data_IF_919789120862
#
_entry.id   IF_919789120862
#
_cell.length_a   1.000
_cell.length_b   1.000
_cell.length_c   1.000
_cell.angle_alpha   90.00
_cell.angle_beta   90.00
_cell.angle_gamma   90.00
#
_symmetry.space_group_name_H-M   'P 1'
#
loop_
_entity.id
_entity.type
_entity.pdbx_description
1 polymer ?
#
# COMPACT_ATOMS: atom_id res chain seq x y z
N UNK A 1 5.65 -25.04 -12.41
CA UNK A 1 5.09 -24.61 -13.51
C UNK A 1 5.31 -23.21 -14.73
N UNK A 2 5.80 -23.54 -15.96
CA UNK A 2 6.61 -22.31 -16.45
C UNK A 2 5.63 -22.57 -17.51
N UNK A 3 5.67 -20.77 -18.17
CA UNK A 3 4.94 -20.28 -19.29
C UNK A 3 4.67 -21.50 -20.46
N UNK A 4 5.72 -22.22 -20.82
CA UNK A 4 5.83 -23.53 -21.94
C UNK A 4 4.79 -24.09 -21.70
N UNK A 5 3.85 -24.79 -20.70
CA UNK A 5 2.75 -25.87 -20.63
C UNK A 5 1.94 -25.21 -21.19
N UNK A 6 1.45 -23.68 -21.02
CA UNK A 6 0.65 -23.10 -21.46
C UNK A 6 -0.20 -22.83 -23.05
N UNK A 7 0.98 -23.34 -23.91
CA UNK A 7 1.32 -22.74 -25.29
C UNK A 7 0.56 -24.45 -25.73
N UNK A 8 0.76 -25.81 -25.29
CA UNK A 8 0.57 -26.72 -25.56
C UNK A 8 -0.83 -27.16 -25.75
N UNK A 9 -1.61 -26.37 -25.09
CA UNK A 9 -3.28 -26.53 -24.46
C UNK A 9 -3.72 -25.73 -25.83
N UNK A 10 -3.36 -24.39 -26.84
CA UNK A 10 -4.07 -23.83 -27.13
C UNK A 10 -3.88 -24.25 -29.10
N UNK A 11 -3.18 -25.52 -29.11
CA UNK A 11 -3.34 -26.35 -30.10
C UNK A 11 -4.51 -27.41 -30.04
N UNK A 12 -5.06 -27.74 -29.38
CA UNK A 12 -6.04 -28.54 -28.32
C UNK A 12 -7.37 -28.02 -28.67
N UNK A 13 -7.97 -27.16 -28.68
CA UNK A 13 -8.91 -26.73 -29.40
C UNK A 13 -10.28 -26.49 -27.79
N UNK A 14 -9.19 -26.10 -26.82
CA UNK A 14 -9.65 -26.77 -25.58
C UNK A 14 -9.80 -25.02 -25.03
N UNK A 15 -11.35 -24.76 -24.95
CA UNK A 15 -11.63 -23.29 -24.89
C UNK A 15 -11.53 -23.03 -22.89
N UNK A 16 -10.25 -22.32 -22.29
CA UNK A 16 -9.74 -22.48 -21.42
C UNK A 16 -11.11 -21.28 -20.79
N UNK A 17 -11.24 -21.59 -19.88
CA UNK A 17 -12.06 -19.96 -19.13
C UNK A 17 -11.10 -19.38 -18.31
N UNK A 18 -10.70 -18.29 -18.80
CA UNK A 18 -9.48 -17.75 -18.25
C UNK A 18 -10.08 -17.44 -16.91
N UNK A 19 -11.69 -16.70 -16.36
CA UNK A 19 -11.85 -16.48 -14.67
C UNK A 19 -13.12 -18.03 -14.08
N UNK A 20 -12.61 -18.17 -13.02
CA UNK A 20 -13.65 -19.62 -12.15
C UNK A 20 -14.64 -19.55 -12.43
N UNK A 21 -15.78 -19.74 -12.51
CA UNK A 21 -17.39 -19.60 -12.04
C UNK A 21 -17.80 -19.72 -10.69
N UNK A 22 -18.12 -18.63 -10.54
CA UNK A 22 -18.68 -18.75 -9.37
C UNK A 22 -20.17 -19.02 -9.49
N UNK A 23 -21.08 -19.55 -8.60
CA UNK A 23 -22.50 -19.90 -8.44
C UNK A 23 -23.26 -18.31 -8.41
N UNK A 24 -22.62 -17.36 -8.62
CA UNK A 24 -23.55 -15.85 -8.02
C UNK A 24 -23.66 -15.55 -10.11
N UNK A 25 -24.60 -14.45 -10.05
CA UNK A 25 -25.25 -13.59 -11.38
C UNK A 25 -23.58 -13.01 -11.19
N UNK A 26 -23.07 -12.16 -12.16
CA UNK A 26 -21.99 -11.72 -12.40
C UNK A 26 -22.05 -10.29 -11.65
N UNK A 27 -22.61 -9.43 -11.32
CA UNK A 27 -22.86 -8.56 -10.56
C UNK A 27 -22.90 -8.88 -8.87
N UNK A 28 -23.25 -9.75 -8.70
CA UNK A 28 -22.89 -10.13 -7.39
C UNK A 28 -21.67 -10.70 -7.30
N UNK A 29 -20.97 -11.05 -8.07
CA UNK A 29 -19.43 -11.81 -8.40
C UNK A 29 -18.10 -10.65 -7.73
N UNK A 30 -18.72 -9.44 -9.18
CA UNK A 30 -17.91 -8.30 -8.98
C UNK A 30 -18.04 -7.18 -7.61
N UNK A 31 -18.65 -7.67 -6.71
CA UNK A 31 -19.37 -7.03 -5.64
C UNK A 31 -18.59 -7.35 -4.53
N UNK A 32 -18.85 -8.99 -4.33
CA UNK A 32 -17.50 -9.84 -3.08
C UNK A 32 -16.39 -9.44 -3.95
N UNK A 33 -15.66 -9.49 -4.97
CA UNK A 33 -14.57 -9.40 -5.29
C UNK A 33 -13.92 -7.63 -4.95
N UNK A 34 -14.77 -6.90 -5.15
CA UNK A 34 -14.90 -5.67 -4.32
C UNK A 34 -14.00 -5.30 -3.12
N UNK A 35 -15.26 -6.04 -2.41
CA UNK A 35 -15.44 -6.04 -0.95
C UNK A 35 -14.32 -6.45 -0.28
N UNK A 36 -13.69 -7.93 -0.75
CA UNK A 36 -12.49 -8.67 -0.29
C UNK A 36 -11.14 -7.78 -0.80
N UNK A 37 -11.09 -7.28 -2.08
CA UNK A 37 -10.11 -6.36 -2.22
C UNK A 37 -9.81 -4.57 -1.47
N UNK A 38 -11.07 -4.30 -1.09
CA UNK A 38 -11.11 -3.43 -0.07
C UNK A 38 -10.63 -4.16 1.57
N UNK A 39 -10.72 -4.81 2.12
CA UNK A 39 -10.60 -5.76 3.29
C UNK A 39 -9.03 -6.12 3.24
N UNK A 40 -8.63 -6.53 1.83
CA UNK A 40 -7.14 -6.96 1.59
C UNK A 40 -6.25 -5.31 2.00
N UNK A 41 -6.42 -4.64 1.31
CA UNK A 41 -5.86 -3.00 1.05
C UNK A 41 -5.73 -2.93 2.69
N UNK A 42 -7.33 -2.71 3.39
CA UNK A 42 -7.42 -2.53 4.53
C UNK A 42 -6.55 -3.29 5.91
N UNK A 43 -6.38 -4.74 5.32
CA UNK A 43 -5.60 -5.14 6.35
C UNK A 43 -4.46 -6.02 6.44
N UNK A 44 -4.14 -6.02 4.90
CA UNK A 44 -2.85 -6.13 4.51
C UNK A 44 -3.10 -7.72 3.57
N UNK A 45 -3.67 -8.49 5.39
CA UNK A 45 -3.83 -9.60 4.71
C UNK A 45 -5.30 -10.40 4.86
N UNK A 46 -5.91 -11.21 4.39
CA UNK A 46 -6.97 -11.84 4.28
C UNK A 46 -6.84 -12.95 4.58
N UNK A 47 -7.84 -13.79 5.07
CA UNK A 47 -8.25 -15.06 4.78
C UNK A 47 -9.52 -15.80 4.44
N UNK A 48 -9.20 -16.57 3.29
CA UNK A 48 -10.37 -16.72 2.37
C UNK A 48 -10.70 -18.12 2.14
N UNK A 49 -11.41 -19.04 1.21
CA UNK A 49 -10.81 -20.01 0.03
C UNK A 49 -9.92 -19.77 -0.59
N UNK A 50 -9.21 -21.24 -1.19
CA UNK A 50 -8.21 -21.20 -1.98
C UNK A 50 -8.66 -20.57 -3.80
N UNK A 51 -9.52 -20.68 -3.92
CA UNK A 51 -10.53 -20.60 -5.20
C UNK A 51 -10.44 -18.97 -4.68
N UNK A 52 -11.05 -18.17 -4.32
CA UNK A 52 -11.60 -16.87 -3.60
C UNK A 52 -9.77 -16.04 -4.00
N UNK A 53 -9.06 -16.72 -2.96
CA UNK A 53 -7.68 -16.18 -3.05
C UNK A 53 -7.11 -15.82 -4.36
N UNK A 54 -6.68 -17.17 -5.11
CA UNK A 54 -6.41 -17.06 -6.73
C UNK A 54 -7.25 -16.39 -7.64
N UNK A 55 -8.27 -15.49 -7.20
CA UNK A 55 -9.22 -15.14 -8.56
C UNK A 55 -8.80 -13.62 -8.05
N UNK A 56 -8.98 -13.34 -6.28
CA UNK A 56 -8.69 -11.95 -6.10
C UNK A 56 -7.27 -11.71 -6.45
N UNK A 57 -6.37 -12.86 -6.61
CA UNK A 57 -4.77 -12.24 -6.23
C UNK A 57 -4.94 -11.34 -8.07
N UNK A 58 -5.27 -12.06 -8.91
CA UNK A 58 -4.98 -11.40 -10.51
C UNK A 58 -6.01 -9.89 -10.12
N UNK A 59 -6.81 -9.48 -9.77
CA UNK A 59 -7.56 -8.12 -9.71
C UNK A 59 -6.75 -7.20 -8.37
N UNK A 60 -5.72 -7.70 -7.72
CA UNK A 60 -5.45 -7.16 -6.39
C UNK A 60 -3.49 -6.92 -7.15
N UNK A 61 -2.92 -7.65 -8.33
CA UNK A 61 -1.85 -7.46 -8.48
C UNK A 61 -2.27 -6.18 -9.53
N UNK A 62 -3.07 -6.41 -10.30
CA UNK A 62 -3.73 -5.13 -11.63
C UNK A 62 -4.03 -3.77 -10.71
N UNK A 63 -4.49 -3.75 -9.90
CA UNK A 63 -5.04 -2.70 -8.87
C UNK A 63 -3.73 -1.67 -8.64
N UNK A 64 -2.57 -2.54 -8.00
CA UNK A 64 -1.69 -2.22 -7.67
C UNK A 64 -0.79 -1.87 -8.63
N UNK A 65 -0.59 -2.51 -10.15
CA UNK A 65 -0.05 -2.14 -11.15
C UNK A 65 -0.54 -0.61 -11.75
N UNK A 66 -1.61 -0.68 -12.10
CA UNK A 66 -2.54 0.25 -12.23
C UNK A 66 -1.65 1.66 -11.85
N UNK A 67 -2.27 1.82 -10.70
CA UNK A 67 -1.77 2.65 -9.28
C UNK A 67 -0.90 3.53 -9.61
N UNK A 68 -0.18 2.87 -9.09
CA UNK A 68 1.86 3.04 -9.80
C UNK A 68 1.96 3.93 -10.82
N UNK A 69 1.59 3.35 -12.31
CA UNK A 69 1.36 4.32 -13.51
C UNK A 69 0.91 5.97 -13.31
N UNK A 70 1.01 6.43 -12.38
CA UNK A 70 0.87 7.76 -12.16
C UNK A 70 -0.07 8.96 -13.34
N UNK A 71 0.37 8.38 -14.62
CA UNK A 71 0.64 9.40 -16.13
C UNK A 71 -0.57 9.13 -16.80
N UNK A 72 -1.25 7.96 -16.60
CA UNK A 72 -2.29 8.19 -17.41
C UNK A 72 -3.83 8.24 -16.37
N UNK A 73 -4.73 8.74 -16.95
CA UNK A 73 -5.74 8.78 -16.30
C UNK A 73 -7.13 8.01 -16.33
N UNK A 74 -7.01 6.99 -17.51
CA UNK A 74 -7.70 6.27 -17.52
C UNK A 74 -7.44 5.32 -16.38
N UNK A 75 -5.94 5.07 -16.29
CA UNK A 75 -5.48 4.01 -14.83
C UNK A 75 -6.22 4.43 -13.76
N UNK A 76 -6.20 5.68 -13.09
CA UNK A 76 -6.81 6.20 -12.31
C UNK A 76 -8.34 6.13 -12.30
N UNK A 77 -9.17 6.50 -13.48
CA UNK A 77 -10.42 5.73 -13.08
C UNK A 77 -10.96 4.80 -13.29
N UNK A 78 -9.97 3.91 -13.63
CA UNK A 78 -10.34 2.36 -13.69
C UNK A 78 -10.29 1.28 -12.18
N UNK A 79 -8.80 2.11 -11.38
CA UNK A 79 -8.67 2.06 -10.24
C UNK A 79 -9.97 2.83 -9.23
N UNK A 80 -10.39 3.54 -9.65
CA UNK A 80 -11.28 4.55 -9.06
C UNK A 80 -12.62 4.26 -8.80
N UNK A 81 -12.67 3.17 -10.19
CA UNK A 81 -13.94 1.91 -10.30
C UNK A 81 -14.28 0.90 -9.57
N UNK A 82 -13.10 0.38 -9.03
CA UNK A 82 -12.89 -0.84 -8.13
C UNK A 82 -12.95 -0.43 -6.81
N UNK A 83 -12.27 1.01 -6.33
CA UNK A 83 -12.60 0.87 -4.99
C UNK A 83 -13.84 1.37 -4.32
N UNK A 84 -14.31 0.66 -3.06
CA UNK A 84 -15.11 1.41 -2.25
C UNK A 84 -15.10 2.06 -1.76
N UNK A 85 -14.23 2.39 -0.40
CA UNK A 85 -13.70 3.14 0.56
C UNK A 85 -12.89 3.78 0.59
N UNK A 86 -12.61 5.31 0.95
CA UNK A 86 -11.94 5.95 1.09
C UNK A 86 -10.66 5.69 1.78
N UNK A 87 -10.76 4.65 2.86
CA UNK A 87 -9.50 4.15 3.79
C UNK A 87 -8.92 3.09 3.04
N UNK A 88 -9.47 2.31 1.78
CA UNK A 88 -9.04 1.56 0.85
C UNK A 88 -8.12 2.42 -0.10
N UNK A 89 -8.69 3.28 -0.47
CA UNK A 89 -7.78 3.95 -1.44
C UNK A 89 -6.66 5.17 -0.78
N UNK A 90 -6.61 6.17 0.55
CA UNK A 90 -5.73 6.47 1.30
C UNK A 90 -4.51 5.02 1.37
N UNK A 91 -4.83 3.95 1.73
CA UNK A 91 -3.75 2.96 1.74
C UNK A 91 -3.22 2.46 0.67
N UNK A 92 -3.25 2.60 -0.27
CA UNK A 92 -3.53 1.99 -1.64
C UNK A 92 -2.57 2.92 -2.20
N UNK A 93 -2.96 4.30 -2.31
CA UNK A 93 -1.71 5.15 -2.90
C UNK A 93 -0.54 5.79 -1.47
N UNK A 94 -0.83 6.22 -0.21
CA UNK A 94 -0.10 6.71 0.77
C UNK A 94 0.89 5.17 1.09
N UNK A 95 0.65 4.43 1.23
CA UNK A 95 1.42 2.60 1.47
C UNK A 95 1.95 1.84 0.46
N UNK A 96 0.83 1.39 -0.25
CA UNK A 96 1.16 0.31 -1.09
C UNK A 96 1.96 0.62 -2.31
N UNK A 97 1.54 1.81 -2.92
CA UNK A 97 2.33 2.59 -4.49
C UNK A 97 3.96 3.00 -4.25
N UNK A 98 4.23 3.43 -2.61
CA UNK A 98 5.47 3.30 -2.54
C UNK A 98 6.66 2.61 -1.85
N UNK A 99 5.23 1.37 -1.52
CA UNK A 99 6.03 -0.36 -0.67
C UNK A 99 6.87 -0.94 -2.24
N UNK A 100 5.49 -0.63 -3.50
CA UNK A 100 6.05 -0.85 -4.54
C UNK A 100 6.60 -0.60 -5.57
N UNK A 101 7.23 0.16 -5.53
CA UNK A 101 7.81 1.16 -6.46
C UNK A 101 9.16 0.72 -7.22
N UNK A 102 9.88 -0.31 -6.85
CA UNK A 102 10.65 -1.00 -7.01
C UNK A 102 10.63 -2.12 -7.64
N UNK A 103 9.41 -2.77 -7.07
CA UNK A 103 8.71 -4.07 -7.56
C UNK A 103 7.91 -4.14 -8.84
N UNK A 104 8.13 -4.92 -9.85
CA UNK A 104 7.61 -4.84 -10.97
C UNK A 104 5.94 -5.56 -11.18
N UNK A 105 6.02 -6.81 -10.49
CA UNK A 105 5.03 -7.58 -10.27
C UNK A 105 5.50 -8.53 -9.31
N UNK A 106 3.57 -9.02 -9.07
CA UNK A 106 3.77 -9.96 -7.98
C UNK A 106 3.91 -8.91 -6.52
N UNK A 107 2.67 -8.56 -6.18
CA UNK A 107 2.58 -7.88 -4.77
C UNK A 107 2.26 -8.36 -3.86
N UNK A 108 1.26 -9.56 -4.42
CA UNK A 108 0.26 -10.26 -3.49
C UNK A 108 1.09 -12.03 -3.59
N UNK A 109 0.58 -12.52 -2.54
CA UNK A 109 1.03 -14.32 -2.27
C UNK A 109 -0.17 -15.12 -1.56
N UNK A 110 -0.29 -15.73 -2.10
CA UNK A 110 -1.71 -16.73 -1.58
C UNK A 110 -1.07 -17.95 -0.81
N UNK A 111 -0.89 -18.07 -0.14
CA UNK A 111 -0.50 -19.11 1.22
C UNK A 111 -1.41 -20.05 1.67
N UNK A 112 -1.46 -21.88 0.96
CA UNK A 112 -2.48 -22.21 1.15
C UNK A 112 -2.20 -22.75 3.07
N UNK A 113 -3.35 -22.83 3.21
CA UNK A 113 -4.01 -23.57 5.08
C UNK A 113 -3.35 -24.71 5.09
N UNK A 114 -3.33 -25.28 6.16
CA UNK A 114 -3.20 -26.87 6.46
C UNK A 114 -5.00 -27.46 6.59
N UNK A 115 -5.83 -26.59 7.07
CA UNK A 115 -7.06 -26.69 7.64
C UNK A 115 -8.20 -26.24 6.71
N UNK A 116 -8.82 -26.96 6.63
CA UNK A 116 -10.29 -27.09 5.57
C UNK A 116 -11.23 -26.03 6.48
N UNK A 117 -12.01 -25.60 5.86
CA UNK A 117 -13.19 -24.70 6.22
C UNK A 117 -13.99 -25.76 7.48
N UNK A 118 -14.72 -25.85 8.19
CA UNK A 118 -15.75 -26.05 8.66
C UNK A 118 -16.93 -26.45 8.07
N UNK A 119 -17.96 -27.36 8.41
CA UNK A 119 -18.90 -28.08 7.33
C UNK A 119 -18.95 -28.70 6.44
N UNK A 120 -18.14 -27.37 5.55
CA UNK A 120 -17.76 -27.84 3.65
C UNK A 120 -16.70 -28.23 3.32
N UNK A 121 -16.22 -28.38 4.10
CA UNK A 121 -14.62 -28.91 3.58
C UNK A 121 -13.76 -27.86 2.31
N UNK A 122 -14.14 -26.79 2.47
CA UNK A 122 -13.33 -25.76 1.63
C UNK A 122 -11.84 -25.53 1.98
N UNK A 123 -11.19 -26.04 0.98
CA UNK A 123 -9.66 -25.46 1.17
C UNK A 123 -9.39 -23.83 1.53
N UNK A 124 -8.54 -23.52 2.76
CA UNK A 124 -8.59 -22.28 2.99
C UNK A 124 -7.27 -21.62 2.34
N UNK A 125 -7.02 -20.35 2.19
CA UNK A 125 -5.76 -19.81 2.08
C UNK A 125 -5.78 -18.63 2.80
N UNK A 126 -4.40 -17.94 3.29
CA UNK A 126 -4.19 -16.67 3.57
C UNK A 126 -3.85 -16.28 1.90
N UNK A 127 -4.29 -14.84 1.64
CA UNK A 127 -3.75 -13.74 0.86
C UNK A 127 -3.32 -12.59 1.34
N UNK A 128 -1.90 -12.55 1.09
CA UNK A 128 -1.71 -11.10 1.44
C UNK A 128 -0.86 -10.14 0.43
N UNK A 129 0.00 -9.11 1.09
CA UNK A 129 0.73 -8.41 0.67
C UNK A 129 1.68 -8.30 0.72
N UNK A 130 3.00 -8.29 -0.12
CA UNK A 130 3.96 -9.02 0.04
C UNK A 130 4.91 -7.50 0.88
N UNK A 131 6.23 -7.71 1.37
CA UNK A 131 7.12 -6.65 1.92
C UNK A 131 6.46 -5.69 2.93
N UNK A 132 5.54 -6.14 3.48
CA UNK A 132 5.16 -5.40 4.63
C UNK A 132 5.24 -6.24 5.82
N UNK A 133 5.84 -5.34 6.92
CA UNK A 133 5.61 -6.15 7.90
C UNK A 133 4.93 -7.04 8.87
N UNK A 134 5.34 -8.16 8.77
CA UNK A 134 4.63 -8.95 9.49
C UNK A 134 3.98 -10.10 8.00
N UNK A 135 4.38 -10.29 7.03
CA UNK A 135 4.48 -11.07 6.44
C UNK A 135 5.01 -12.76 6.65
N UNK A 136 3.89 -13.61 6.34
CA UNK A 136 3.77 -14.88 6.83
C UNK A 136 5.62 -15.62 6.03
N UNK A 137 6.20 -15.24 4.94
CA UNK A 137 7.11 -15.96 4.26
C UNK A 137 8.00 -14.38 3.95
N UNK A 138 9.42 -14.27 4.53
CA UNK A 138 9.90 -12.94 3.74
C UNK A 138 10.04 -13.05 2.29
N UNK A 139 9.64 -11.99 1.34
CA UNK A 139 9.83 -11.31 -0.11
C UNK A 139 11.29 -12.08 -0.67
N UNK A 140 11.34 -12.22 -1.87
CA UNK A 140 12.55 -11.76 -2.23
C UNK A 140 13.24 -10.35 -2.51
N UNK A 141 13.96 -9.43 -1.63
CA UNK A 141 14.17 -8.18 -1.79
C UNK A 141 14.47 -7.67 -3.59
N UNK A 142 14.21 -6.40 -3.53
CA UNK A 142 14.29 -5.55 -5.00
C UNK A 142 14.63 -4.85 -5.23
N UNK A 143 15.38 -3.76 -5.97
CA UNK A 143 15.93 -2.69 -5.85
C UNK A 143 16.99 -2.52 -4.96
N UNK A 144 17.45 -1.57 -4.27
CA UNK A 144 18.96 -1.48 -3.76
C UNK A 144 18.54 -2.81 -2.82
N UNK A 145 18.08 -3.02 -2.04
CA UNK A 145 17.95 -4.20 -0.99
C UNK A 145 18.23 -5.73 -1.66
N UNK A 146 17.66 -5.78 -2.99
CA UNK A 146 18.24 -6.72 -3.48
C UNK A 146 19.67 -7.18 -3.80
N UNK A 147 20.48 -5.76 -4.03
CA UNK A 147 21.63 -5.68 -4.10
C UNK A 147 22.63 -6.27 -3.44
N UNK A 148 22.34 -5.42 -1.89
CA UNK A 148 22.55 -5.57 -0.42
C UNK A 148 22.69 -7.10 -0.06
N UNK A 149 21.66 -8.20 -0.32
CA UNK A 149 21.84 -9.10 0.61
C UNK A 149 22.06 -9.88 -0.86
N UNK A 150 22.49 -9.66 -2.48
CA UNK A 150 23.86 -9.99 -3.07
C UNK A 150 24.46 -10.12 -2.39
N UNK A 151 25.45 -8.92 -2.25
CA UNK A 151 26.72 -8.47 -1.33
C UNK A 151 26.61 -9.20 -0.17
N UNK A 152 25.97 -9.38 0.66
CA UNK A 152 26.28 -10.19 1.89
C UNK A 152 26.18 -11.69 1.65
N UNK A 153 25.53 -12.23 0.45
CA UNK A 153 25.83 -13.93 0.16
C UNK A 153 26.91 -14.11 -0.37
N UNK A 154 27.61 -12.99 -1.78
CA UNK A 154 28.62 -13.78 -2.15
C UNK A 154 29.98 -13.98 -0.90
N UNK A 155 29.93 -12.72 0.05
CA UNK A 155 31.01 -13.16 1.02
C UNK A 155 30.75 -14.18 1.97
N UNK A 156 29.65 -14.87 2.19
CA UNK A 156 29.08 -15.94 3.18
C UNK A 156 29.98 -17.33 2.34
N UNK A 157 30.15 -17.43 1.17
CA UNK A 157 29.99 -18.58 0.43
C UNK A 157 31.26 -18.67 -1.13
N UNK A 158 32.00 -19.50 -1.66
CA UNK A 158 32.68 -19.35 -2.59
C UNK A 158 31.35 -19.44 -3.95
N UNK A 159 30.14 -20.60 -3.23
CA UNK A 159 29.13 -21.31 -4.33
C UNK A 159 28.40 -20.23 -4.57
N UNK A 160 27.82 -19.32 -3.33
CA UNK A 160 27.60 -18.17 -3.31
C UNK A 160 28.12 -17.07 -4.61
N UNK A 161 29.24 -17.04 -4.42
CA UNK A 161 30.45 -15.97 -5.29
C UNK A 161 29.94 -16.32 -6.37
N UNK A 162 29.54 -17.84 -7.04
CA UNK A 162 29.94 -17.74 -8.33
C UNK A 162 28.82 -17.69 -8.92
N UNK A 163 27.55 -18.16 -7.60
CA UNK A 163 26.29 -17.98 -8.50
C UNK A 163 25.85 -16.28 -8.64
N UNK A 164 26.66 -15.46 -8.24
CA UNK A 164 26.32 -13.80 -8.11
C UNK A 164 27.07 -13.15 -9.23
N UNK A 165 28.09 -13.89 -9.37
CA UNK A 165 29.66 -13.45 -10.08
C UNK A 165 29.16 -12.18 -10.88
N UNK A 166 28.27 -12.52 -12.18
CA UNK A 166 27.78 -11.56 -13.05
C UNK A 166 27.10 -9.97 -12.66
N UNK A 167 25.87 -10.80 -12.06
CA UNK A 167 25.26 -9.80 -10.91
C UNK A 167 25.87 -8.78 -10.24
N UNK A 168 27.14 -9.18 -9.77
CA UNK A 168 27.62 -8.36 -8.92
C UNK A 168 28.52 -7.57 -10.10
N UNK A 169 29.60 -7.98 -10.85
CA UNK A 169 30.00 -7.11 -11.55
C UNK A 169 29.11 -6.03 -12.59
N UNK A 170 27.97 -6.30 -12.69
CA UNK A 170 27.06 -5.51 -13.76
C UNK A 170 27.11 -4.16 -12.41
N UNK A 171 26.95 -4.60 -11.44
CA UNK A 171 26.61 -3.48 -10.11
C UNK A 171 28.02 -3.03 -9.66
N UNK A 172 29.29 -3.24 -10.02
CA UNK A 172 30.21 -2.84 -9.46
C UNK A 172 30.67 -2.84 -8.39
N UNK A 173 30.11 -4.49 -7.68
CA UNK A 173 30.51 -4.74 -6.46
C UNK A 173 31.49 -6.09 -6.02
N UNK A 174 32.26 -5.70 -7.17
CA UNK A 174 33.24 -6.69 -7.52
C UNK A 174 34.37 -5.70 -8.46
N UNK A 175 35.91 -5.39 -7.94
CA UNK A 175 36.86 -4.80 -8.74
C UNK A 175 37.22 -5.27 -10.43
N UNK A 176 38.02 -5.09 -11.03
CA UNK A 176 38.83 -5.15 -12.07
C UNK A 176 39.70 -7.06 -11.87
N UNK A 177 39.96 -6.75 -10.94
CA UNK A 177 40.85 -7.91 -10.05
C UNK A 177 40.01 -9.18 -9.90
N UNK A 178 38.80 -8.84 -9.98
CA UNK A 178 37.35 -9.86 -9.12
C UNK A 178 37.37 -10.41 -7.56
N UNK A 179 37.92 -9.39 -7.04
CA UNK A 179 37.80 -9.13 -5.66
C UNK A 179 36.34 -8.41 -5.20
N UNK A 180 35.88 -8.71 -4.08
CA UNK A 180 34.99 -8.45 -3.62
C UNK A 180 34.91 -6.62 -3.44
N UNK A 181 34.60 -5.75 -3.25
CA UNK A 181 34.32 -4.52 -2.99
C UNK A 181 34.33 -4.57 -1.48
N UNK A 182 35.28 -3.35 -0.36
CA UNK A 182 35.25 -3.33 1.16
C UNK A 182 33.96 -2.95 1.29
N UNK A 183 33.62 -1.73 0.56
CA UNK A 183 32.24 -0.97 0.99
C UNK A 183 31.25 -1.52 -0.12
N UNK A 184 29.69 -1.22 0.17
CA UNK A 184 28.78 -1.82 -0.53
C UNK A 184 28.62 -0.04 -0.83
N UNK A 185 29.00 0.99 -0.20
CA UNK A 185 28.21 2.46 -0.91
C UNK A 185 29.46 2.95 -1.91
N UNK A 186 30.39 1.84 -2.88
CA UNK A 186 30.64 2.36 -3.95
C UNK A 186 29.81 1.64 -4.68
N UNK A 187 28.74 0.61 -4.50
CA UNK A 187 27.84 0.28 -5.89
C UNK A 187 27.26 1.46 -6.40
N UNK A 188 26.53 1.16 -8.15
CA UNK A 188 26.25 1.99 -8.63
C UNK A 188 24.79 2.24 -8.03
N UNK A 189 24.44 2.08 -7.49
CA UNK A 189 22.60 1.86 -6.61
C UNK A 189 22.84 2.39 -5.42
N UNK A 190 22.51 4.06 -5.35
CA UNK A 190 22.19 4.27 -4.06
C UNK A 190 21.05 3.83 -3.77
N UNK A 191 20.40 3.82 -2.25
CA UNK A 191 19.44 3.68 -1.76
C UNK A 191 18.70 5.12 -1.89
N UNK A 192 17.19 5.55 -2.69
CA UNK A 192 16.49 6.38 -2.38
C UNK A 192 15.99 6.84 -1.45
N UNK A 193 16.24 7.77 -0.36
CA UNK A 193 15.64 8.31 0.56
C UNK A 193 14.12 8.54 0.75
N UNK A 194 13.23 7.40 1.27
CA UNK A 194 11.93 7.82 0.94
C UNK A 194 11.77 9.32 1.08
N UNK A 195 10.57 9.72 0.60
CA UNK A 195 9.94 11.36 1.45
C UNK A 195 9.24 10.96 2.51
N UNK A 196 10.30 10.83 3.49
CA UNK A 196 9.90 11.41 5.01
C UNK A 196 10.57 12.60 4.75
N UNK A 197 9.96 13.68 3.60
CA UNK A 197 10.65 15.05 4.54
C UNK A 197 9.82 15.11 5.77
N UNK A 198 10.65 15.57 6.35
CA UNK A 198 10.84 15.80 7.93
C UNK A 198 9.99 16.85 7.65
N UNK A 199 8.67 17.07 7.33
CA UNK A 199 7.70 18.62 6.99
C UNK A 199 7.10 18.74 8.52
N UNK A 200 7.59 17.90 9.55
CA UNK A 200 7.92 18.17 10.62
C UNK A 200 8.90 18.89 10.66
N UNK A 201 9.09 20.05 10.02
CA UNK A 201 9.85 21.10 10.51
C UNK A 201 9.93 21.27 11.61
N UNK A 202 10.94 20.79 12.68
CA UNK A 202 10.69 20.93 14.47
C UNK A 202 10.01 22.32 14.46
N UNK A 203 9.02 22.35 15.25
CA UNK A 203 7.89 23.33 15.48
C UNK A 203 9.30 24.03 16.35
N UNK A 204 9.67 25.50 15.43
CA UNK A 204 10.23 26.41 16.09
C UNK A 204 9.14 27.18 16.70
N UNK A 205 9.27 27.26 17.98
CA UNK A 205 8.29 27.37 19.17
C UNK A 205 8.74 29.05 19.25
N UNK A 206 8.35 29.56 18.71
CA UNK A 206 8.93 31.21 18.88
C UNK A 206 8.39 31.61 20.05
N UNK A 207 9.69 31.85 21.24
CA UNK A 207 9.49 31.95 22.34
C UNK A 207 9.06 33.35 22.60
N UNK A 208 9.05 34.71 21.81
CA UNK A 208 8.44 35.71 22.25
C UNK A 208 6.67 35.65 21.34
N UNK A 209 6.42 34.97 20.89
CA UNK A 209 4.96 34.76 20.66
C UNK A 209 4.50 34.15 21.49
N UNK A 210 5.42 33.21 22.11
CA UNK A 210 4.83 32.55 23.14
C UNK A 210 4.64 33.63 24.90
N UNK A 211 5.63 34.32 25.23
CA UNK A 211 5.63 35.38 25.85
C UNK A 211 4.54 36.25 25.66
N UNK A 212 4.35 37.35 24.37
CA UNK A 212 2.91 37.76 24.15
C UNK A 212 1.45 36.98 24.24
N UNK A 213 1.72 35.61 24.13
CA UNK A 213 0.87 34.57 24.70
C UNK A 213 0.35 34.45 26.28
N UNK A 214 1.60 34.80 26.82
CA UNK A 214 1.31 34.61 27.86
C UNK A 214 0.96 36.07 29.06
N UNK A 215 1.21 36.82 28.11
CA UNK A 215 0.80 38.58 28.70
C UNK A 215 -1.11 38.54 28.86
N UNK A 216 -1.45 37.43 28.01
CA UNK A 216 -3.23 37.31 27.98
C UNK A 216 -3.57 36.92 29.39
N UNK A 217 -2.48 36.50 30.26
CA UNK A 217 -2.58 35.78 31.85
C UNK A 217 -4.35 35.66 32.63
N UNK A 218 -5.50 36.06 31.66
CA UNK A 218 -6.25 35.86 31.87
C UNK A 218 -6.69 34.29 32.06
N UNK A 219 -7.31 33.42 33.25
CA UNK A 219 -7.29 32.34 33.51
C UNK A 219 -8.54 31.87 32.08
N UNK A 220 -8.25 31.03 31.36
CA UNK A 220 -9.16 30.22 29.89
C UNK A 220 -10.32 29.89 30.54
N UNK A 221 -11.30 30.14 30.46
CA UNK A 221 -12.87 29.26 31.05
C UNK A 221 -12.52 27.69 30.67
N UNK A 222 -13.10 27.54 31.93
CA UNK A 222 -13.28 25.51 32.13
C UNK A 222 -13.54 25.44 30.73
N UNK A 223 -13.57 24.47 29.82
CA UNK A 223 -13.93 23.65 28.65
C UNK A 223 -15.79 22.83 29.51
N UNK A 224 -16.31 23.21 28.43
CA UNK A 224 -17.75 22.59 28.91
C UNK A 224 -17.64 20.88 29.79
N UNK A 225 -18.46 20.71 30.70
CA UNK A 225 -18.16 19.63 31.44
C UNK A 225 -19.35 18.38 31.24
N UNK A 226 -20.05 18.52 30.30
CA UNK A 226 -20.92 17.94 29.25
C UNK A 226 -21.22 18.10 27.79
N UNK A 227 -20.62 16.88 27.48
CA UNK A 227 -20.57 16.72 25.70
C UNK A 227 -21.81 16.89 24.85
N UNK A 228 -22.16 18.12 24.79
CA UNK A 228 -23.69 18.27 23.25
C UNK A 228 -22.95 20.09 23.05
N UNK A 229 -22.03 20.17 22.39
CA UNK A 229 -21.81 21.34 21.68
C UNK A 229 -20.49 21.09 20.75
N UNK A 230 -21.40 21.89 19.61
CA UNK A 230 -20.44 21.31 18.28
C UNK A 230 -19.19 21.98 18.05
N UNK A 231 -17.98 21.06 17.99
CA UNK A 231 -16.51 21.72 17.53
C UNK A 231 -16.54 23.21 16.59
N UNK A 232 -17.27 24.29 16.91
CA UNK A 232 -16.66 25.61 16.17
C UNK A 232 -15.59 26.08 17.03
N UNK A 233 -14.59 25.85 17.62
CA UNK A 233 -13.84 26.69 18.39
C UNK A 233 -13.06 26.85 16.94
N UNK A 234 -12.50 28.26 17.07
CA UNK A 234 -11.54 28.87 16.12
C UNK A 234 -12.62 29.67 14.98
N UNK A 235 -13.34 30.47 15.15
CA UNK A 235 -13.67 31.61 14.36
C UNK A 235 -14.21 33.18 15.05
N UNK A 236 -13.53 34.01 14.47
CA UNK A 236 -13.92 34.97 15.17
C UNK A 236 -15.38 35.74 15.53
N UNK A 237 -15.83 36.32 16.99
CA UNK A 237 -17.28 37.15 16.80
C UNK A 237 -17.26 37.05 15.82
N UNK A 238 -18.82 36.77 15.25
CA UNK A 238 -19.80 37.65 13.82
C UNK A 238 -19.40 39.27 14.64
N UNK A 239 -18.81 40.36 13.60
CA UNK A 239 -19.60 41.26 13.75
C UNK A 239 -20.94 42.01 13.97
N UNK A 240 -21.10 43.18 14.23
CA UNK A 240 -22.60 43.66 15.10
C UNK A 240 -23.50 43.84 13.61
N UNK A 241 -23.26 43.73 12.66
CA UNK A 241 -23.45 43.87 10.76
C UNK A 241 -23.81 42.68 10.52
N UNK A 242 -22.88 41.63 11.11
CA UNK A 242 -23.14 40.19 10.50
C UNK A 242 -24.43 39.65 11.35
N UNK A 243 -24.08 39.93 12.65
CA UNK A 243 -25.56 39.84 13.51
C UNK A 243 -27.07 40.30 13.38
N UNK A 244 -26.90 41.02 12.69
CA UNK A 244 -28.33 41.83 12.11
C UNK A 244 -28.47 40.81 10.63
N UNK A 245 -27.43 40.48 9.80
CA UNK A 245 -27.95 39.51 8.66
C UNK A 245 -28.37 38.21 8.90
N UNK A 246 -27.90 37.70 9.65
CA UNK A 246 -28.24 36.09 10.49
C UNK A 246 -29.48 36.21 10.75
N UNK A 247 -29.94 37.71 11.42
CA UNK A 247 -31.15 37.72 12.39
C UNK A 247 -32.27 37.92 11.03
N UNK A 248 -32.01 38.38 10.30
CA UNK A 248 -32.78 38.57 9.04
C UNK A 248 -33.36 37.92 8.14
N UNK A 249 -32.02 36.45 7.98
CA UNK A 249 -32.89 35.74 7.57
C UNK A 249 -33.72 34.39 8.09
N UNK A 250 -33.30 34.57 9.59
CA UNK A 250 -34.54 33.94 10.30
C UNK A 250 -35.79 34.46 10.19
N UNK A 251 -36.05 35.45 9.77
CA UNK A 251 -37.35 36.04 10.02
C UNK A 251 -38.37 35.68 8.55
N UNK A 252 -37.68 35.13 7.83
CA UNK A 252 -38.16 34.90 6.08
C UNK A 252 -37.87 33.21 5.74
N UNK A 253 -39.22 32.51 6.86
CA UNK A 253 -39.58 31.24 6.55
C UNK A 253 -41.26 30.93 6.55
N UNK A 254 -41.98 30.29 5.99
CA UNK A 254 -43.26 30.13 6.36
C UNK A 254 -42.93 28.67 6.96
#
# INVERSE_FOLDING_TARGET
>A
MGYTSTLKFVNLGVKRRLFRKAHKQAHHKWDSIKNQLNELLKYGRIETTLTKAKELQGYAEELIYLAKKKNNSENSLLVESILRTAQGRRKLYEYYVPLYRDRPFFFTRVVNQWRLRLRDAAPMAFIEFIDRPGEIRPAKPVGYDRIKYIYNEIQKNRRNFKKYYHIAKMFNLIDSNDQIVSDFSQATISKQEEWLSDDEEDIIIDENLLNNYKQYGDKMLPGPLKGREPFYVDLPLPSLVEKQFLNYRKKFKP
#
